data_IF_425046167663
#
_entry.id   IF_425046167663
#
_cell.length_a   1.000
_cell.length_b   1.000
_cell.length_c   1.000
_cell.angle_alpha   90.00
_cell.angle_beta   90.00
_cell.angle_gamma   90.00
#
_symmetry.space_group_name_H-M   'P 1'
#
loop_
_entity.id
_entity.type
_entity.pdbx_description
1 polymer ?
#
# COMPACT_ATOMS: atom_id res chain seq x y z
N UNK A 1 -16.23 -15.92 -9.30
CA UNK A 1 -15.30 -14.91 -9.08
C UNK A 1 -16.23 -14.16 -8.11
N UNK A 2 -14.98 -13.57 -7.43
CA UNK A 2 -15.15 -12.83 -6.19
C UNK A 2 -15.94 -11.47 -6.60
N UNK A 3 -16.88 -11.04 -5.94
CA UNK A 3 -17.45 -9.74 -6.00
C UNK A 3 -17.01 -8.60 -6.19
N UNK A 4 -15.37 -8.49 -4.91
CA UNK A 4 -14.48 -7.66 -5.32
C UNK A 4 -13.05 -7.82 -5.25
N UNK A 5 -12.38 -8.19 -6.46
CA UNK A 5 -11.13 -8.30 -6.51
C UNK A 5 -9.93 -7.58 -5.97
N UNK A 6 -9.00 -7.68 -5.54
CA UNK A 6 -8.21 -6.64 -4.47
C UNK A 6 -7.65 -5.39 -5.79
N UNK A 7 -7.43 -6.20 -6.77
CA UNK A 7 -7.26 -4.63 -8.19
C UNK A 7 -8.12 -3.86 -8.46
N UNK A 8 -9.35 -4.29 -7.49
CA UNK A 8 -10.50 -3.23 -7.56
C UNK A 8 -11.18 -2.45 -6.42
N UNK A 9 -10.02 -2.43 -5.79
CA UNK A 9 -9.88 -1.50 -4.25
C UNK A 9 -8.07 -0.48 -4.58
N UNK A 10 -9.49 0.91 -4.47
CA UNK A 10 -8.05 1.97 -4.50
C UNK A 10 -8.21 2.51 -3.32
N UNK A 11 -6.77 2.75 -2.48
CA UNK A 11 -6.91 3.32 -1.52
C UNK A 11 -5.88 4.56 -1.12
N UNK A 12 -6.50 6.01 -0.83
CA UNK A 12 -5.81 7.21 -1.01
C UNK A 12 -5.94 8.11 0.51
N UNK A 13 -4.87 8.35 0.80
CA UNK A 13 -4.84 9.15 1.64
C UNK A 13 -4.80 10.33 1.77
N UNK A 14 -6.48 11.33 2.07
CA UNK A 14 -6.32 12.50 1.58
C UNK A 14 -5.57 13.54 2.46
N UNK A 15 -5.47 13.00 3.45
CA UNK A 15 -4.87 14.26 4.56
C UNK A 15 -4.61 13.47 5.80
N UNK A 16 -3.45 14.04 6.73
CA UNK A 16 -2.84 13.34 7.55
C UNK A 16 -3.29 13.60 9.21
N UNK A 17 -3.47 15.12 9.02
CA UNK A 17 -3.63 15.96 10.43
C UNK A 17 -5.06 16.43 9.93
N UNK A 18 -6.38 15.91 10.70
CA UNK A 18 -6.70 14.93 11.25
C UNK A 18 -6.78 13.92 9.75
N UNK A 19 -6.40 12.60 9.95
CA UNK A 19 -6.03 11.51 8.98
C UNK A 19 -7.32 11.30 8.70
N UNK A 20 -7.46 11.14 6.88
CA UNK A 20 -8.83 10.26 6.07
C UNK A 20 -8.06 10.24 5.01
N UNK A 21 -9.01 8.99 5.31
CA UNK A 21 -8.52 8.22 4.31
C UNK A 21 -9.95 7.58 3.24
N UNK A 22 -9.38 7.74 1.93
CA UNK A 22 -10.32 7.18 0.71
C UNK A 22 -10.63 5.87 0.32
N UNK A 23 -11.65 5.41 0.61
CA UNK A 23 -11.39 3.84 -0.36
C UNK A 23 -12.43 3.93 -1.38
N UNK A 24 -12.15 3.39 -2.55
CA UNK A 24 -13.11 3.50 -3.73
C UNK A 24 -12.63 2.45 -4.07
N UNK A 25 -13.79 1.54 -4.33
CA UNK A 25 -14.25 0.15 -4.82
C UNK A 25 -15.25 -0.07 -6.16
N UNK A 26 -14.69 -0.75 -6.88
CA UNK A 26 -15.64 -1.30 -7.76
C UNK A 26 -16.29 -2.84 -7.49
N UNK A 27 -17.37 -3.14 -7.30
CA UNK A 27 -18.17 -4.73 -7.48
C UNK A 27 -18.58 -4.92 -8.88
N UNK A 28 -18.48 -6.48 -9.08
CA UNK A 28 -18.66 -6.64 -9.97
C UNK A 28 -20.38 -6.49 -10.36
N UNK A 29 -21.27 -5.95 -9.23
CA UNK A 29 -22.75 -5.88 -9.57
C UNK A 29 -22.81 -5.03 -8.48
N UNK A 30 -24.11 -4.47 -8.22
CA UNK A 30 -24.65 -3.58 -7.21
C UNK A 30 -25.17 -4.52 -6.17
N UNK A 31 -24.62 -4.22 -5.03
CA UNK A 31 -24.20 -4.41 -3.78
C UNK A 31 -24.12 -3.90 -2.68
N UNK A 32 -24.50 -4.25 -1.29
CA UNK A 32 -23.77 -3.20 -0.14
C UNK A 32 -22.09 -3.84 0.32
N UNK A 33 -21.44 -2.77 0.44
CA UNK A 33 -20.31 -3.19 0.89
C UNK A 33 -20.13 -2.64 2.13
N UNK A 34 -19.79 -3.80 3.50
CA UNK A 34 -19.21 -3.37 4.45
C UNK A 34 -17.44 -3.15 4.12
N UNK A 35 -17.11 -1.92 4.85
CA UNK A 35 -15.68 -1.98 4.95
C UNK A 35 -15.15 -2.10 6.86
N UNK A 36 -14.21 -2.06 7.14
CA UNK A 36 -13.74 -3.05 8.00
C UNK A 36 -12.39 -2.52 8.38
N UNK A 37 -11.79 -1.52 9.31
CA UNK A 37 -10.48 -1.44 9.44
C UNK A 37 -9.81 -2.04 11.11
N UNK A 38 -8.87 -2.56 10.82
CA UNK A 38 -8.20 -2.68 12.04
C UNK A 38 -6.51 -2.16 12.22
N UNK A 39 -6.14 -2.30 13.42
CA UNK A 39 -4.86 -2.32 13.51
C UNK A 39 -4.01 -3.26 12.73
N UNK A 40 -2.53 -3.05 12.76
CA UNK A 40 -1.53 -4.02 12.48
C UNK A 40 -1.54 -5.38 11.49
N UNK A 41 -1.21 -6.08 11.61
CA UNK A 41 -0.65 -6.98 10.83
C UNK A 41 -1.29 -8.55 11.95
N UNK A 42 -1.38 -8.50 13.10
CA UNK A 42 -1.20 -9.26 13.95
C UNK A 42 -2.94 -9.83 14.06
N UNK A 43 -3.01 -11.32 14.38
CA UNK A 43 -4.39 -12.04 14.04
C UNK A 43 -5.23 -11.67 15.07
N UNK A 44 -5.40 -10.57 15.88
CA UNK A 44 -6.28 -10.05 16.62
C UNK A 44 -7.32 -9.52 15.95
N UNK A 45 -8.33 -10.15 15.34
CA UNK A 45 -9.99 -9.23 14.45
C UNK A 45 -10.12 -8.17 14.91
N UNK A 46 -9.58 -7.48 15.96
CA UNK A 46 -9.93 -6.31 16.03
C UNK A 46 -10.64 -5.45 15.35
N UNK A 47 -11.01 -5.22 14.55
CA UNK A 47 -11.67 -4.06 13.61
C UNK A 47 -12.07 -2.90 14.82
N UNK A 48 -11.51 -1.63 14.41
CA UNK A 48 -12.43 -0.13 15.20
C UNK A 48 -13.22 0.43 14.40
N UNK A 49 -12.84 0.11 12.80
CA UNK A 49 -13.90 0.74 12.23
C UNK A 49 -14.63 0.28 11.17
N UNK A 50 -16.20 0.24 11.33
CA UNK A 50 -17.04 -0.32 10.34
C UNK A 50 -18.12 0.75 9.60
N UNK A 51 -17.73 0.56 8.85
CA UNK A 51 -18.50 1.59 7.50
C UNK A 51 -19.54 0.27 6.69
N UNK A 52 -20.73 0.70 6.13
CA UNK A 52 -21.05 0.17 5.31
C UNK A 52 -21.84 0.85 4.20
N UNK A 53 -22.22 0.71 3.14
CA UNK A 53 -22.71 1.94 1.85
C UNK A 53 -23.13 0.81 0.68
N UNK A 54 -23.90 1.10 0.12
CA UNK A 54 -24.78 0.08 -1.24
C UNK A 54 -24.10 0.72 -2.14
N UNK A 55 -23.68 0.26 -2.98
CA UNK A 55 -22.88 0.66 -4.59
C UNK A 55 -23.87 1.12 -5.26
N UNK A 56 -23.56 2.61 -6.14
CA UNK A 56 -23.90 2.41 -7.72
C UNK A 56 -24.40 1.69 -8.39
N UNK A 57 -25.49 1.92 -9.45
CA UNK A 57 -25.72 0.61 -10.42
C UNK A 57 -24.22 -0.07 -11.28
N UNK A 58 -23.71 0.89 -11.30
CA UNK A 58 -21.95 0.24 -11.73
C UNK A 58 -21.57 -0.66 -10.82
N UNK A 59 -21.91 -0.78 -9.56
CA UNK A 59 -21.21 -1.03 -8.80
C UNK A 59 -19.92 -0.31 -8.07
N UNK A 60 -20.06 1.32 -7.98
CA UNK A 60 -18.82 1.77 -7.51
C UNK A 60 -19.27 2.38 -5.81
N UNK A 61 -18.66 2.27 -4.74
CA UNK A 61 -18.45 2.76 -4.18
C UNK A 61 -17.64 3.52 -3.31
N UNK A 62 -17.49 4.95 -3.22
CA UNK A 62 -16.61 5.18 -2.66
C UNK A 62 -16.68 5.76 -0.95
N UNK A 63 -16.00 5.26 0.33
CA UNK A 63 -16.03 5.67 0.85
C UNK A 63 -14.97 6.79 1.91
N UNK A 64 -15.10 7.73 2.64
CA UNK A 64 -13.71 8.72 3.57
C UNK A 64 -14.02 8.44 5.09
N UNK A 65 -13.05 7.46 5.27
CA UNK A 65 -13.04 7.29 6.24
C UNK A 65 -12.09 7.72 7.35
N UNK A 66 -12.27 8.62 8.11
CA UNK A 66 -11.68 9.22 9.68
C UNK A 66 -11.33 8.24 10.35
N UNK A 67 -9.93 7.96 10.62
CA UNK A 67 -8.90 7.87 11.34
C UNK A 67 -8.13 8.62 12.37
N UNK A 68 -9.27 8.23 13.99
CA UNK A 68 -8.57 8.94 15.13
C UNK A 68 -6.94 8.27 15.22
N UNK A 69 -6.71 9.65 15.85
CA UNK A 69 -5.13 9.03 16.21
C UNK A 69 -4.19 8.25 15.29
N UNK A 70 -4.51 8.51 14.12
CA UNK A 70 -3.49 7.76 13.15
C UNK A 70 -2.00 7.62 13.41
N UNK A 71 -1.88 6.61 13.25
CA UNK A 71 -0.53 6.42 13.27
C UNK A 71 0.37 6.11 11.82
N UNK A 72 1.35 7.08 11.29
CA UNK A 72 1.59 7.10 9.61
C UNK A 72 2.82 6.50 10.01
N UNK A 73 3.31 6.00 8.40
CA UNK A 73 3.66 5.01 7.87
C UNK A 73 5.13 6.44 7.56
N UNK A 74 6.11 5.42 7.63
CA UNK A 74 7.23 5.94 7.31
C UNK A 74 8.21 5.21 6.90
N UNK A 75 9.97 5.49 6.36
CA UNK A 75 10.41 4.43 6.06
C UNK A 75 10.96 3.50 7.48
N UNK A 76 11.08 4.50 8.09
CA UNK A 76 11.62 4.30 10.08
C UNK A 76 10.50 3.61 10.66
N UNK A 77 9.40 4.01 10.47
CA UNK A 77 8.04 3.56 11.13
C UNK A 77 6.69 3.00 10.26
N UNK A 78 7.47 1.69 9.21
CA UNK A 78 6.24 1.07 8.43
C UNK A 78 4.85 0.65 9.07
N UNK A 79 4.18 1.33 9.53
CA UNK A 79 2.93 1.16 10.42
C UNK A 79 1.89 0.83 9.30
N UNK A 80 1.06 -0.37 9.33
CA UNK A 80 0.32 -1.02 8.32
C UNK A 80 -1.40 -0.92 9.02
N UNK A 81 -2.17 -0.38 8.49
CA UNK A 81 -3.65 -1.09 8.66
C UNK A 81 -3.93 -1.98 8.21
N UNK A 82 -4.80 -3.01 8.53
CA UNK A 82 -6.00 -3.93 7.60
C UNK A 82 -7.21 -3.49 7.28
N UNK A 83 -7.45 -4.04 6.14
CA UNK A 83 -9.24 -3.85 6.09
C UNK A 83 -9.40 -5.10 5.39
N UNK A 84 -10.86 -5.35 5.78
CA UNK A 84 -11.18 -6.10 5.04
C UNK A 84 -12.63 -5.81 5.07
N UNK A 85 -13.09 -6.07 3.74
CA UNK A 85 -14.01 -5.69 2.63
C UNK A 85 -15.70 -6.59 2.38
N UNK A 86 -16.52 -6.54 2.80
CA UNK A 86 -17.23 -7.99 2.32
C UNK A 86 -18.19 -6.84 1.44
N UNK A 87 -18.41 -7.94 0.62
CA UNK A 87 -19.54 -7.92 -0.82
C UNK A 87 -20.35 -8.79 -0.74
N UNK A 88 -21.73 -8.65 -0.31
CA UNK A 88 -22.30 -10.48 -0.52
C UNK A 88 -21.81 -11.61 0.56
N UNK A 89 -21.57 -12.21 0.06
CA UNK A 89 -20.56 -13.84 0.35
C UNK A 89 -19.32 -13.31 0.29
N UNK A 90 -18.96 -12.92 -0.76
CA UNK A 90 -17.45 -12.77 -0.63
C UNK A 90 -16.88 -11.29 0.39
N UNK A 91 -15.50 -11.87 0.55
CA UNK A 91 -14.50 -11.22 1.29
C UNK A 91 -12.95 -10.58 0.81
N UNK A 92 -12.55 -9.68 0.56
CA UNK A 92 -11.32 -9.03 0.30
C UNK A 92 -10.81 -8.59 1.25
N UNK A 93 -9.53 -9.17 1.62
CA UNK A 93 -8.66 -8.30 3.08
C UNK A 93 -7.31 -7.88 2.01
N UNK A 94 -6.72 -6.98 3.00
CA UNK A 94 -5.37 -6.31 2.54
C UNK A 94 -5.16 -5.39 3.42
N UNK A 95 -4.15 -4.52 3.30
CA UNK A 95 -3.07 -3.91 4.31
C UNK A 95 -2.92 -2.10 3.57
N UNK A 96 -2.94 -1.31 4.64
CA UNK A 96 -2.60 0.13 4.19
C UNK A 96 -1.46 0.74 5.07
N UNK A 97 -0.68 1.61 4.57
CA UNK A 97 -0.09 2.95 5.16
C UNK A 97 -1.31 3.93 4.92
N UNK A 98 -0.86 4.74 5.79
CA UNK A 98 -1.40 6.15 5.92
C UNK A 98 -0.20 7.61 6.19
N UNK A 99 0.16 8.06 4.54
CA UNK A 99 1.16 8.90 4.83
C UNK A 99 1.13 9.91 3.73
N UNK A 100 1.73 11.08 3.89
CA UNK A 100 1.67 12.32 2.96
C UNK A 100 2.93 12.35 2.54
N UNK A 101 3.11 12.94 1.43
CA UNK A 101 3.88 12.97 0.37
C UNK A 101 4.04 14.16 -0.46
N UNK A 102 4.87 14.76 -0.14
CA UNK A 102 5.18 16.24 -0.82
C UNK A 102 6.64 16.89 -0.91
N UNK A 103 6.50 17.41 -2.03
CA UNK A 103 7.75 18.25 -2.87
C UNK A 103 7.50 19.69 -2.43
N UNK A 104 8.72 20.06 -1.84
CA UNK A 104 8.99 21.44 -1.64
C UNK A 104 10.25 22.03 -2.34
N UNK A 105 10.59 23.45 -3.16
CA UNK A 105 11.74 23.58 -3.35
C UNK A 105 12.79 24.15 -2.77
N UNK A 106 12.62 24.21 -1.46
CA UNK A 106 13.18 24.74 -0.10
C UNK A 106 13.67 23.46 0.48
N UNK A 107 12.90 22.57 0.64
CA UNK A 107 12.70 21.42 1.84
C UNK A 107 13.32 20.12 0.82
N UNK A 108 12.90 20.15 -0.78
CA UNK A 108 13.11 18.73 -1.24
C UNK A 108 11.71 17.74 -1.13
N UNK A 109 12.12 16.66 -0.55
CA UNK A 109 11.22 15.41 -1.02
C UNK A 109 10.81 15.36 1.18
N UNK A 110 9.48 15.37 0.87
CA UNK A 110 9.10 15.47 2.35
C UNK A 110 7.69 13.90 2.32
N UNK A 111 8.29 13.40 3.88
CA UNK A 111 7.38 12.35 4.26
C UNK A 111 6.31 12.82 5.55
N UNK A 112 5.01 12.94 5.47
CA UNK A 112 4.68 13.65 6.43
C UNK A 112 5.08 14.71 6.97
N UNK A 113 5.18 15.50 6.19
CA UNK A 113 6.10 16.52 6.95
C UNK A 113 7.60 16.83 7.11
N UNK A 114 8.55 15.91 6.63
CA UNK A 114 9.69 15.63 7.26
C UNK A 114 10.62 15.31 6.34
N UNK A 115 11.16 16.16 5.80
CA UNK A 115 12.41 15.96 5.15
C UNK A 115 12.95 14.45 5.09
N UNK A 116 13.14 13.76 3.76
CA UNK A 116 13.85 13.09 3.45
C UNK A 116 14.78 12.80 2.58
N UNK A 117 15.89 12.17 3.26
CA UNK A 117 16.54 12.30 2.13
C UNK A 117 16.42 10.75 1.35
N UNK A 118 16.29 9.97 0.24
CA UNK A 118 16.85 8.98 -0.45
C UNK A 118 17.72 8.03 -0.76
N UNK A 119 18.26 7.28 -0.08
CA UNK A 119 19.45 6.77 0.42
C UNK A 119 18.90 5.62 -0.69
N UNK A 120 19.26 5.08 -2.26
CA UNK A 120 18.70 4.17 -2.49
C UNK A 120 19.83 3.54 -3.97
N UNK A 121 19.05 2.43 -4.58
CA UNK A 121 19.98 1.66 -5.52
C UNK A 121 18.51 1.56 -6.75
N UNK A 122 18.91 1.08 -8.04
CA UNK A 122 18.69 0.71 -9.05
C UNK A 122 18.31 -1.18 -8.65
N UNK A 123 17.24 -1.79 -8.63
CA UNK A 123 17.25 -3.05 -8.59
C UNK A 123 16.35 -3.53 -10.03
N UNK A 124 16.37 -5.37 -10.05
CA UNK A 124 16.09 -5.65 -11.65
C UNK A 124 15.26 -6.68 -10.89
N UNK A 125 15.08 -7.90 -11.58
CA UNK A 125 13.85 -8.95 -11.61
C UNK A 125 15.05 -9.94 -11.48
N UNK A 126 15.58 -9.79 -10.24
CA UNK A 126 16.93 -10.93 -10.50
C UNK A 126 16.96 -11.61 -8.57
N UNK A 127 16.87 -12.87 -8.99
CA UNK A 127 17.23 -13.32 -7.38
C UNK A 127 18.49 -14.87 -7.66
N UNK A 128 19.49 -14.09 -8.06
CA UNK A 128 20.34 -15.22 -8.19
C UNK A 128 20.02 -16.17 -9.08
N UNK A 129 19.87 -17.66 -8.20
CA UNK A 129 19.65 -19.03 -8.58
C UNK A 129 18.28 -18.77 -9.30
N UNK A 130 17.06 -18.31 -8.53
CA UNK A 130 16.07 -18.15 -8.84
C UNK A 130 16.22 -17.26 -10.26
N UNK A 131 16.64 -16.63 -10.53
CA UNK A 131 16.40 -15.80 -11.77
C UNK A 131 15.76 -14.77 -11.34
N UNK A 132 14.58 -14.51 -12.51
CA UNK A 132 13.36 -13.86 -12.35
C UNK A 132 12.47 -14.18 -11.79
N UNK A 133 12.50 -14.96 -10.75
CA UNK A 133 11.33 -15.63 -10.19
C UNK A 133 10.92 -14.84 -9.08
N UNK A 134 9.61 -14.32 -8.62
CA UNK A 134 9.46 -13.01 -7.62
C UNK A 134 9.15 -13.75 -6.33
N UNK A 135 9.49 -15.05 -5.72
CA UNK A 135 8.73 -15.15 -4.37
C UNK A 135 8.93 -14.35 -3.05
N UNK A 136 7.66 -14.55 -2.49
CA UNK A 136 7.61 -13.64 -1.53
C UNK A 136 9.06 -13.38 -0.69
N UNK A 137 9.92 -14.92 -0.19
CA UNK A 137 10.26 -14.97 0.84
C UNK A 137 11.41 -14.62 0.08
N UNK A 138 11.79 -14.55 -1.18
CA UNK A 138 12.97 -13.78 -1.92
C UNK A 138 13.33 -12.08 -2.09
N UNK A 139 11.61 -11.92 -2.33
CA UNK A 139 11.41 -10.41 -2.70
C UNK A 139 11.60 -10.10 -1.17
N UNK A 140 10.99 -10.04 -0.20
CA UNK A 140 11.18 -10.10 0.80
C UNK A 140 12.71 -10.01 1.75
N UNK A 141 13.29 -11.15 1.52
CA UNK A 141 15.10 -11.33 2.26
C UNK A 141 15.82 -9.79 1.00
N UNK A 142 15.52 -9.98 -0.19
CA UNK A 142 16.01 -8.48 -0.85
C UNK A 142 16.21 -7.55 -0.29
N UNK A 143 14.71 -6.87 0.02
CA UNK A 143 14.29 -5.79 1.22
C UNK A 143 14.90 -5.87 2.24
N UNK A 144 14.92 -6.89 2.64
CA UNK A 144 15.58 -6.72 4.29
C UNK A 144 17.45 -6.49 4.30
N UNK A 145 17.39 -7.10 3.31
CA UNK A 145 18.96 -6.97 3.16
C UNK A 145 19.42 -5.35 2.79
N UNK A 146 18.05 -4.96 1.88
CA UNK A 146 18.93 -3.93 1.67
C UNK A 146 18.39 -2.08 2.87
N UNK A 147 17.49 -3.06 3.71
CA UNK A 147 17.35 -2.26 4.63
C UNK A 147 18.65 -2.06 6.10
N UNK A 148 19.13 -3.29 6.13
CA UNK A 148 20.31 -3.62 6.99
C UNK A 148 21.35 -3.00 6.55
N UNK A 149 22.01 -2.92 4.96
CA UNK A 149 22.51 -1.82 4.70
C UNK A 149 22.29 -0.38 4.04
N UNK A 150 20.99 0.19 5.29
CA UNK A 150 21.05 1.65 5.75
C UNK A 150 19.83 2.32 4.24
N UNK A 151 19.82 1.35 3.02
CA UNK A 151 18.95 1.96 1.79
C UNK A 151 17.51 2.18 2.84
N UNK A 152 16.56 2.95 2.01
CA UNK A 152 15.51 3.43 2.63
C UNK A 152 14.34 3.65 1.29
N UNK A 153 15.03 3.81 0.13
CA UNK A 153 14.23 3.71 -1.26
C UNK A 153 15.17 2.65 -2.51
N UNK A 154 14.35 2.46 -3.02
CA UNK A 154 14.41 1.17 -4.79
C UNK A 154 14.01 2.01 -5.74
N UNK A 155 14.76 1.95 -6.59
CA UNK A 155 14.06 1.99 -7.99
C UNK A 155 14.36 1.04 -8.76
N UNK A 156 12.70 0.31 -9.51
CA UNK A 156 12.46 -0.58 -10.08
C UNK A 156 12.86 -0.33 -12.08
N UNK A 157 13.76 -0.60 -12.35
CA UNK A 157 14.27 -0.76 -13.25
C UNK A 157 14.22 -2.09 -14.36
N UNK A 158 13.35 -1.61 -15.54
CA UNK A 158 13.45 -0.69 -15.65
C UNK A 158 11.56 -1.10 -16.35
N UNK A 159 10.92 -1.75 -15.77
CA UNK A 159 9.25 -2.10 -15.62
C UNK A 159 8.61 -2.15 -13.89
N UNK A 160 7.59 -2.20 -13.82
CA UNK A 160 6.88 -2.52 -12.43
C UNK A 160 7.18 -3.35 -12.00
N UNK A 161 7.67 -3.51 -10.52
CA UNK A 161 7.70 -4.18 -9.73
C UNK A 161 6.78 -5.38 -9.65
N UNK A 162 7.20 -6.85 -8.87
CA UNK A 162 6.10 -7.81 -8.56
C UNK A 162 5.30 -7.21 -7.01
N UNK A 163 4.00 -7.52 -7.18
CA UNK A 163 3.08 -7.28 -5.80
C UNK A 163 4.15 -7.97 -4.34
N UNK A 164 4.88 -8.74 -5.05
CA UNK A 164 5.63 -9.51 -3.32
C UNK A 164 6.80 -8.77 -3.02
N UNK A 165 7.50 -8.02 -4.02
CA UNK A 165 8.49 -6.85 -3.39
C UNK A 165 7.24 -5.33 -2.96
N UNK A 166 6.61 -4.68 -3.27
CA UNK A 166 5.92 -3.93 -2.97
C UNK A 166 5.47 -4.24 -1.54
N UNK A 167 4.90 -5.15 -1.48
CA UNK A 167 3.71 -6.11 -0.48
C UNK A 167 5.23 -6.38 1.10
N UNK A 168 6.19 -6.33 0.33
CA UNK A 168 7.76 -6.37 1.38
C UNK A 168 8.17 -5.09 1.98
N UNK A 169 8.28 -3.98 0.78
CA UNK A 169 8.55 -2.78 0.58
C UNK A 169 7.70 -2.03 1.84
N UNK A 170 6.07 -2.09 1.33
CA UNK A 170 5.11 -1.63 2.81
C UNK A 170 5.43 -2.30 4.25
N UNK A 171 5.79 -3.33 4.44
CA UNK A 171 6.02 -3.75 5.75
C UNK A 171 7.59 -3.53 6.21
N UNK A 172 8.32 -3.31 5.20
CA UNK A 172 9.76 -3.38 5.90
C UNK A 172 10.04 -1.75 6.20
N UNK A 173 9.59 -0.91 5.46
CA UNK A 173 9.77 0.22 5.17
C UNK A 173 10.49 0.78 4.13
N UNK A 174 10.27 0.10 3.23
CA UNK A 174 11.28 1.13 1.83
C UNK A 174 10.84 1.74 0.85
N UNK A 175 10.81 2.69 0.24
CA UNK A 175 10.20 3.62 -0.78
C UNK A 175 10.55 3.02 -1.88
N UNK A 176 9.63 2.96 -2.92
CA UNK A 176 10.09 2.59 -4.25
C UNK A 176 9.71 3.70 -5.18
N UNK A 177 10.78 3.86 -6.38
CA UNK A 177 10.32 4.01 -7.45
C UNK A 177 10.07 3.11 -8.62
N UNK A 178 8.93 2.97 -9.04
CA UNK A 178 8.07 2.00 -9.62
C UNK A 178 8.19 2.81 -10.81
N UNK A 179 9.02 2.27 -11.88
CA UNK A 179 8.42 2.34 -13.33
C UNK A 179 7.41 1.76 -14.40
N UNK A 180 6.88 2.59 -14.98
CA UNK A 180 5.34 1.91 -15.37
C UNK A 180 5.83 1.12 -16.54
N UNK A 181 6.93 1.81 -17.65
CA UNK A 181 7.01 1.14 -18.68
C UNK A 181 8.91 1.14 -19.16
N UNK A 182 9.43 0.11 -19.61
CA UNK A 182 10.41 0.10 -20.32
C UNK A 182 10.82 0.90 -21.53
N UNK A 183 11.23 2.21 -21.70
CA UNK A 183 11.11 2.77 -22.55
C UNK A 183 12.49 3.28 -23.00
N UNK A 184 13.26 3.09 -24.24
CA UNK A 184 14.87 3.35 -24.83
C UNK A 184 14.82 4.15 -25.38
N UNK A 185 13.60 5.24 -25.63
CA UNK A 185 14.09 6.22 -26.53
C UNK A 185 13.16 7.45 -26.60
#
# INVERSE_FOLDING_TARGET
KSAVEPENIRITTVKTSPAFVKFEIYAQAPCRITLEIGHGLQDDEVYFITESKDSDECGNVALLIKVENARLWSAENPYLYRYRITAGADVSTGTFGIRELSWDAEKGFCINGVRTILKGACIHHDNGLLGACCYPDAEERKVRLLKETGYNAIRSAHNPCSKALLDACDRLGMLVLDEYTDMWY
#
